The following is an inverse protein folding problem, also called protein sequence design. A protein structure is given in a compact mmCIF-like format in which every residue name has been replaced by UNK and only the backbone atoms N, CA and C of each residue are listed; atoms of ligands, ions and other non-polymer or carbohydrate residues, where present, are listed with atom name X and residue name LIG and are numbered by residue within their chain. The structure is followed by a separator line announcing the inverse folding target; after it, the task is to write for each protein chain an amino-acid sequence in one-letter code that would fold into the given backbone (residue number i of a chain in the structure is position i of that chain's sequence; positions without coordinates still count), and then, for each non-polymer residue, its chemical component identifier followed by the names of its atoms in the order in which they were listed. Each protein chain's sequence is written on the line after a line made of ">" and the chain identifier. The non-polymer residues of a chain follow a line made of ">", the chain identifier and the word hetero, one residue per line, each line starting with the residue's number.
data_IF_181546382497
#
_entry.id   IF_181546382497
#
_cell.length_a   1.000
_cell.length_b   1.000
_cell.length_c   1.000
_cell.angle_alpha   90.00
_cell.angle_beta   90.00
_cell.angle_gamma   90.00
#
_symmetry.space_group_name_H-M   'P 1'
#
loop_
_entity.id
_entity.type
_entity.pdbx_description
1 polymer ?
#
# COMPACT_ATOMS: atom_id res chain seq x y z
N UNK A 1 -42.06 17.72 3.10
CA UNK A 1 -42.29 16.42 2.37
C UNK A 1 -40.61 16.43 1.72
N UNK A 2 -39.95 16.35 1.93
CA UNK A 2 -38.42 16.18 0.97
C UNK A 2 -37.51 15.06 1.55
N UNK A 3 -37.67 14.93 2.70
CA UNK A 3 -36.15 14.07 3.56
C UNK A 3 -36.20 12.58 2.68
N UNK A 4 -37.49 12.44 2.25
CA UNK A 4 -36.63 11.03 1.58
C UNK A 4 -36.62 10.68 0.18
N UNK A 5 -36.67 11.53 -0.53
CA UNK A 5 -36.00 11.51 -2.20
C UNK A 5 -34.42 12.08 -1.98
N UNK A 6 -34.00 13.22 -0.52
CA UNK A 6 -32.45 13.53 -0.47
C UNK A 6 -32.16 11.88 0.27
N UNK A 7 -32.81 10.95 0.88
CA UNK A 7 -32.09 9.65 1.86
C UNK A 7 -32.11 9.33 0.25
N UNK A 8 -32.67 8.81 -0.73
CA UNK A 8 -32.79 7.82 -1.70
C UNK A 8 -31.79 8.02 -2.73
N UNK A 9 -31.27 9.52 -2.90
CA UNK A 9 -30.64 10.04 -3.28
C UNK A 9 -28.77 9.71 -2.99
N UNK A 10 -28.58 9.77 -1.57
CA UNK A 10 -27.60 9.46 -0.75
C UNK A 10 -27.48 8.21 -0.55
N UNK A 11 -28.23 7.28 -0.39
CA UNK A 11 -28.27 6.01 -0.62
C UNK A 11 -27.70 5.58 -2.07
N UNK A 12 -28.16 5.60 -3.38
CA UNK A 12 -27.79 5.69 -4.55
C UNK A 12 -26.07 6.28 -4.57
N UNK A 13 -25.71 6.93 -4.42
CA UNK A 13 -24.43 7.51 -4.34
C UNK A 13 -23.60 6.88 -3.26
N UNK A 14 -23.63 6.60 -2.15
CA UNK A 14 -23.07 5.45 -1.10
C UNK A 14 -22.94 4.33 -1.65
N UNK A 15 -23.78 3.40 -2.72
CA UNK A 15 -23.59 2.26 -3.11
C UNK A 15 -22.81 2.29 -4.39
N UNK A 16 -23.15 3.25 -4.95
CA UNK A 16 -21.81 3.64 -5.90
C UNK A 16 -20.63 3.43 -5.74
N UNK A 17 -20.53 4.46 -4.93
CA UNK A 17 -18.82 4.38 -4.02
C UNK A 17 -18.38 3.00 -3.30
N UNK A 18 -19.19 2.69 -2.70
CA UNK A 18 -18.80 1.37 -1.73
C UNK A 18 -18.48 -0.11 -3.46
N UNK A 19 -19.51 0.07 -4.06
CA UNK A 19 -19.18 -1.09 -5.00
C UNK A 19 -18.85 -0.43 -6.12
N UNK A 20 -18.19 0.70 -6.64
CA UNK A 20 -17.77 0.83 -7.61
C UNK A 20 -16.39 0.25 -7.37
N UNK A 21 -15.91 -0.55 -8.52
CA UNK A 21 -14.53 -1.03 -8.78
C UNK A 21 -14.20 0.40 -9.64
N UNK A 22 -13.13 0.78 -9.31
CA UNK A 22 -12.12 1.78 -10.07
C UNK A 22 -11.65 0.59 -11.54
N UNK A 23 -12.02 1.49 -12.66
CA UNK A 23 -11.66 1.02 -14.25
C UNK A 23 -10.00 1.79 -13.82
N UNK A 24 -9.06 0.69 -13.03
CA UNK A 24 -7.52 0.93 -13.29
C UNK A 24 -7.15 0.61 -14.71
N UNK A 25 -6.03 0.87 -15.85
CA UNK A 25 -5.62 1.19 -16.22
C UNK A 25 -4.07 0.02 -16.41
N UNK A 26 -4.40 -1.41 -16.57
CA UNK A 26 -3.59 -2.38 -16.25
C UNK A 26 -2.10 -1.97 -17.02
N UNK A 27 -2.69 -1.87 -17.85
CA UNK A 27 -0.88 -1.36 -18.97
C UNK A 27 -0.39 -0.58 -18.97
N UNK A 28 -0.73 0.67 -18.02
CA UNK A 28 -0.05 1.68 -17.66
C UNK A 28 0.09 1.54 -16.52
N UNK A 29 -0.21 0.68 -15.16
CA UNK A 29 0.21 0.17 -14.27
C UNK A 29 1.25 -0.63 -14.55
N UNK A 30 1.74 -1.85 -15.79
CA UNK A 30 2.87 -2.62 -15.89
C UNK A 30 3.44 -1.64 -16.65
N UNK A 31 3.22 -0.36 -17.42
CA UNK A 31 4.84 -0.03 -17.50
C UNK A 31 5.50 0.79 -16.16
N UNK A 32 4.71 1.55 -15.48
CA UNK A 32 4.90 2.09 -14.73
C UNK A 32 6.26 0.97 -13.62
N UNK A 33 5.20 0.06 -13.45
CA UNK A 33 5.67 -1.52 -12.28
C UNK A 33 7.22 -1.87 -12.96
N UNK A 34 7.29 -2.17 -14.35
CA UNK A 34 8.49 -2.33 -14.87
C UNK A 34 9.60 -1.46 -15.27
N UNK A 35 9.15 -0.11 -15.69
CA UNK A 35 10.05 1.10 -15.09
C UNK A 35 10.61 1.07 -14.15
N UNK A 36 10.20 1.12 -12.67
CA UNK A 36 10.65 1.52 -11.06
C UNK A 36 11.65 -0.10 -10.72
N UNK A 37 11.39 -1.00 -11.53
CA UNK A 37 11.77 -2.41 -11.71
C UNK A 37 13.32 -2.43 -11.85
N UNK A 38 13.83 -1.65 -13.50
CA UNK A 38 14.73 -1.72 -13.61
C UNK A 38 15.70 -0.96 -12.48
N UNK A 39 15.26 0.05 -11.94
CA UNK A 39 16.44 0.97 -11.12
C UNK A 39 16.65 -0.36 -9.47
N UNK A 40 15.79 -0.87 -9.52
CA UNK A 40 15.97 -2.24 -7.97
C UNK A 40 16.75 -3.06 -8.28
N UNK A 41 16.97 -3.35 -9.49
CA UNK A 41 18.12 -4.63 -9.53
C UNK A 41 19.32 -3.60 -10.09
N UNK A 42 19.68 -2.34 -9.76
CA UNK A 42 20.70 -1.60 -9.82
C UNK A 42 21.73 -2.19 -7.93
N UNK A 43 20.75 -1.83 -7.29
CA UNK A 43 20.67 -2.25 -5.71
C UNK A 43 20.53 -3.22 -4.95
N UNK A 44 21.57 -4.52 -5.70
CA UNK A 44 22.14 -5.37 -4.53
C UNK A 44 22.95 -5.52 -3.71
N UNK A 45 23.52 -3.74 -4.06
CA UNK A 45 24.87 -3.57 -3.40
C UNK A 45 24.35 -3.18 -1.44
N UNK A 46 23.70 -3.71 -0.80
CA UNK A 46 23.92 -3.19 0.74
C UNK A 46 23.73 -2.18 0.80
N UNK A 47 22.36 -1.33 1.04
CA UNK A 47 21.72 -0.51 1.79
C UNK A 47 21.08 -1.00 2.88
N UNK A 48 21.13 -0.98 3.98
CA UNK A 48 20.38 -1.11 4.92
C UNK A 48 18.94 -0.31 5.32
N UNK A 49 18.26 -0.98 5.29
CA UNK A 49 16.95 0.07 5.22
C UNK A 49 16.93 0.41 6.50
N UNK A 50 17.12 1.48 6.71
CA UNK A 50 16.65 2.52 7.99
C UNK A 50 15.29 2.30 8.43
N UNK A 51 14.65 1.10 8.26
CA UNK A 51 13.14 1.36 8.53
C UNK A 51 13.05 2.13 9.87
N UNK A 52 12.28 3.36 9.76
CA UNK A 52 11.56 4.16 10.75
C UNK A 52 10.78 3.37 11.44
N UNK A 53 9.67 2.27 11.16
CA UNK A 53 8.55 1.57 11.92
C UNK A 53 9.38 0.06 12.01
N UNK A 54 10.79 -0.04 12.10
CA UNK A 54 10.99 -1.33 12.48
C UNK A 54 10.71 -1.35 14.10
N UNK A 55 10.08 -2.43 14.56
CA UNK A 55 9.79 -2.64 16.02
C UNK A 55 11.52 -2.68 16.72
N UNK A 56 11.73 -1.90 17.62
CA UNK A 56 13.11 -1.95 18.35
C UNK A 56 13.61 -3.06 19.16
N UNK A 57 12.67 -4.26 19.21
CA UNK A 57 12.49 -5.48 20.16
C UNK A 57 13.57 -6.46 19.58
N UNK A 58 13.90 -6.63 18.70
CA UNK A 58 15.21 -7.23 17.62
C UNK A 58 16.56 -7.32 18.06
N UNK A 59 16.88 -6.44 18.91
CA UNK A 59 18.40 -6.40 19.13
C UNK A 59 18.80 -6.54 20.69
N UNK A 60 18.39 -7.70 21.27
CA UNK A 60 19.10 -7.88 22.51
C UNK A 60 19.48 -9.38 22.96
N UNK A 61 18.92 -10.68 22.11
CA UNK A 61 19.13 -12.15 22.74
C UNK A 61 20.51 -12.48 21.62
N UNK A 62 20.80 -12.16 21.17
CA UNK A 62 22.41 -12.85 20.53
C UNK A 62 23.64 -12.92 21.01
N UNK A 63 23.73 -12.39 22.36
CA UNK A 63 25.45 -12.04 22.45
C UNK A 63 25.48 -12.94 23.90
N UNK A 64 24.44 -13.43 24.47
CA UNK A 64 24.65 -14.27 25.90
C UNK A 64 25.43 -16.08 25.81
N UNK A 65 25.55 -16.64 24.87
CA UNK A 65 25.56 -17.65 24.94
C UNK A 65 27.42 -18.02 24.19
N UNK A 66 28.40 -17.21 25.00
CA UNK A 66 30.12 -17.03 24.98
C UNK A 66 30.83 -17.05 25.97
N UNK A 67 30.44 -17.60 27.05
CA UNK A 67 31.55 -18.37 27.81
C UNK A 67 30.95 -19.60 28.62
#
# INVERSE_FOLDING_TARGET
>A
MGRGRAKAKQTKVARELKYSTPKMDLDALQRELSSSGSVLRQDETGDEYDDPYAPADYEDDSNSNRR
#
